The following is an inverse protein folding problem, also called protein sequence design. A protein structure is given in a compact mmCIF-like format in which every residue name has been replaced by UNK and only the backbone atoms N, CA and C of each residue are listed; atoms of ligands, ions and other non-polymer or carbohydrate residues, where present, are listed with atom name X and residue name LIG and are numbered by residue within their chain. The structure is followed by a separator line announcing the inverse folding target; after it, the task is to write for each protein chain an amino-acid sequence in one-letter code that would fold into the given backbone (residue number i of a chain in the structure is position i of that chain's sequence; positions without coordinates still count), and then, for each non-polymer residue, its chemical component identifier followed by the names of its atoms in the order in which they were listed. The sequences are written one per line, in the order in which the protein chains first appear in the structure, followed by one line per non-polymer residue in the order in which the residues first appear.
data_IF_378828567484
#
_entry.id   IF_378828567484
#
_cell.length_a   1.000
_cell.length_b   1.000
_cell.length_c   1.000
_cell.angle_alpha   90.00
_cell.angle_beta   90.00
_cell.angle_gamma   90.00
#
_symmetry.space_group_name_H-M   'P 1'
#
loop_
_entity.id
_entity.type
_entity.pdbx_description
1 polymer ?
#
# COMPACT_ATOMS: atom_id res chain seq x y z
N UNK A 1 -35.77 -23.94 44.13
CA UNK A 1 -36.09 -23.50 42.56
C UNK A 1 -35.70 -22.02 42.52
N UNK A 2 -34.40 -21.74 42.78
CA UNK A 2 -33.84 -20.08 42.79
C UNK A 2 -32.25 -19.78 42.69
N UNK A 3 -32.50 -20.29 41.22
CA UNK A 3 -30.31 -19.91 40.49
C UNK A 3 -31.12 -19.18 39.26
N UNK A 4 -31.45 -18.45 38.91
CA UNK A 4 -31.27 -17.48 37.83
C UNK A 4 -30.96 -15.93 37.90
N UNK A 5 -30.43 -15.63 39.17
CA UNK A 5 -30.00 -14.09 39.18
C UNK A 5 -28.13 -14.20 39.09
N UNK A 6 -27.74 -13.41 38.07
CA UNK A 6 -26.23 -13.41 37.57
C UNK A 6 -26.07 -13.53 35.75
N UNK A 7 -26.58 -13.79 35.02
CA UNK A 7 -26.41 -14.10 33.47
C UNK A 7 -26.83 -13.20 32.41
N UNK A 8 -27.34 -11.92 32.60
CA UNK A 8 -28.25 -11.18 32.03
C UNK A 8 -26.94 -9.85 31.89
N UNK A 9 -25.87 -9.55 32.24
CA UNK A 9 -24.88 -8.25 32.08
C UNK A 9 -23.83 -8.27 30.94
N UNK A 10 -23.78 -9.77 30.22
CA UNK A 10 -22.60 -9.27 29.16
C UNK A 10 -23.12 -9.60 27.80
N UNK A 11 -24.16 -8.92 27.06
CA UNK A 11 -24.18 -9.02 25.47
C UNK A 11 -24.88 -7.63 25.08
N UNK A 12 -24.31 -6.23 25.40
CA UNK A 12 -24.41 -5.46 24.97
C UNK A 12 -23.02 -4.77 24.71
N UNK A 13 -22.22 -5.36 23.82
CA UNK A 13 -21.89 -4.33 22.73
C UNK A 13 -22.13 -3.67 21.13
N UNK A 14 -23.04 -2.92 21.89
CA UNK A 14 -23.37 -2.43 20.57
C UNK A 14 -22.32 -1.50 19.90
N UNK A 15 -21.37 -1.57 19.64
CA UNK A 15 -20.39 -0.76 18.25
C UNK A 15 -21.42 0.37 17.98
N UNK A 16 -21.42 1.74 17.88
CA UNK A 16 -22.99 2.27 17.49
C UNK A 16 -22.49 1.94 16.37
N UNK A 17 -23.22 2.35 15.09
CA UNK A 17 -23.69 2.04 13.91
C UNK A 17 -23.11 3.69 13.35
N UNK A 18 -21.76 3.69 12.54
CA UNK A 18 -21.26 4.95 12.46
C UNK A 18 -22.20 6.07 11.67
N UNK A 19 -23.86 5.65 10.94
CA UNK A 19 -23.99 6.45 10.63
C UNK A 19 -24.74 7.56 11.06
N UNK A 20 -24.65 8.46 12.12
CA UNK A 20 -25.00 9.29 12.81
C UNK A 20 -24.31 10.08 12.87
N UNK A 21 -24.66 12.14 13.07
CA UNK A 21 -23.06 12.75 12.97
C UNK A 21 -22.46 12.68 14.80
N UNK A 22 -23.08 12.18 15.33
CA UNK A 22 -22.66 11.89 16.41
C UNK A 22 -21.48 10.96 16.63
N UNK A 23 -22.19 9.81 16.18
CA UNK A 23 -21.36 8.67 16.26
C UNK A 23 -19.69 8.68 15.91
N UNK A 24 -20.36 9.64 14.70
CA UNK A 24 -18.83 9.67 13.80
C UNK A 24 -18.03 10.42 14.18
N UNK A 25 -18.39 11.64 14.97
CA UNK A 25 -17.40 12.67 16.49
C UNK A 25 -16.73 11.86 17.17
N UNK A 26 -17.63 11.12 17.80
CA UNK A 26 -17.07 10.65 19.27
C UNK A 26 -16.04 9.64 18.32
N UNK A 27 -15.97 8.80 17.02
CA UNK A 27 -14.87 7.39 16.48
C UNK A 27 -13.88 8.49 16.33
N UNK A 28 -14.09 9.82 15.70
CA UNK A 28 -12.88 10.97 15.44
C UNK A 28 -12.27 11.24 16.53
N UNK A 29 -12.59 11.41 17.31
CA UNK A 29 -11.81 12.33 18.71
C UNK A 29 -11.37 11.00 19.57
N UNK A 30 -12.08 9.60 19.71
CA UNK A 30 -11.70 8.45 19.49
C UNK A 30 -9.91 7.78 19.32
N UNK A 31 -9.85 8.12 17.90
CA UNK A 31 -8.45 8.08 17.18
C UNK A 31 -7.67 8.83 17.31
N UNK A 32 -7.88 10.26 17.48
CA UNK A 32 -6.84 11.41 17.13
C UNK A 32 -6.78 11.25 18.75
N UNK A 33 -7.02 11.31 20.00
CA UNK A 33 -6.88 10.50 21.51
C UNK A 33 -5.92 9.28 21.42
N UNK A 34 -6.13 8.15 20.76
CA UNK A 34 -5.41 7.20 20.67
C UNK A 34 -3.99 7.54 19.73
N UNK A 35 -3.82 8.32 18.93
CA UNK A 35 -2.86 8.80 18.63
C UNK A 35 -1.95 9.63 18.97
N UNK A 36 -2.57 10.27 20.08
CA UNK A 36 -1.93 11.17 20.98
C UNK A 36 -1.89 13.00 19.78
N UNK A 37 -2.30 13.16 18.87
CA UNK A 37 -2.83 13.66 18.01
C UNK A 37 -1.13 14.22 17.00
N UNK A 38 -0.29 13.06 16.98
CA UNK A 38 0.30 12.94 16.28
C UNK A 38 0.03 12.14 15.20
N UNK A 39 -0.60 13.64 13.71
CA UNK A 39 -0.84 12.71 12.48
C UNK A 39 -0.05 13.01 11.45
N UNK A 40 1.34 13.65 11.48
CA UNK A 40 2.58 13.56 10.70
C UNK A 40 3.44 12.55 10.75
N UNK A 41 2.85 11.31 10.35
CA UNK A 41 3.71 10.45 9.82
C UNK A 41 3.82 10.15 8.53
N UNK A 42 5.07 10.15 8.04
CA UNK A 42 5.58 9.82 7.16
C UNK A 42 4.89 8.52 6.39
N UNK A 43 4.17 8.68 4.91
CA UNK A 43 3.53 8.00 4.33
C UNK A 43 4.08 7.71 3.17
N UNK A 44 3.92 6.36 2.77
CA UNK A 44 4.88 5.90 1.34
C UNK A 44 4.75 6.52 0.15
N UNK A 45 3.62 7.55 -0.21
CA UNK A 45 3.71 8.34 -1.19
C UNK A 45 4.61 9.83 -0.91
N UNK A 46 5.07 10.25 0.17
CA UNK A 46 5.93 11.18 0.36
C UNK A 46 7.14 10.96 -0.61
N UNK A 47 7.76 9.86 0.05
CA UNK A 47 8.85 9.23 -0.66
C UNK A 47 8.91 8.93 -2.07
N UNK A 48 7.90 8.13 -2.69
CA UNK A 48 7.56 7.62 -3.58
C UNK A 48 7.61 8.88 -5.10
N UNK A 49 6.83 10.49 -4.60
CA UNK A 49 6.58 11.11 -5.41
C UNK A 49 8.26 11.54 -5.57
N UNK A 50 9.13 11.80 -4.68
CA UNK A 50 10.33 12.16 -4.79
C UNK A 50 11.14 10.66 -5.44
N UNK A 51 11.45 9.33 -5.27
CA UNK A 51 11.96 8.72 -6.22
C UNK A 51 11.51 8.67 -7.51
N UNK A 52 10.43 8.92 -7.94
CA UNK A 52 9.73 9.04 -9.39
C UNK A 52 10.10 10.01 -10.13
N UNK A 53 10.57 11.49 -9.72
CA UNK A 53 11.24 12.48 -10.11
C UNK A 53 13.11 11.90 -9.92
N UNK A 54 13.81 11.50 -9.13
CA UNK A 54 15.11 11.10 -9.46
C UNK A 54 15.19 9.58 -10.40
N UNK A 55 13.98 8.71 -10.75
CA UNK A 55 13.66 7.82 -11.43
C UNK A 55 13.53 8.38 -12.78
N UNK A 56 13.46 9.68 -13.37
CA UNK A 56 13.40 10.64 -14.51
C UNK A 56 11.88 9.83 -15.19
N UNK A 57 10.34 9.47 -14.57
CA UNK A 57 9.61 8.73 -14.90
C UNK A 57 8.61 9.25 -15.63
N UNK A 58 8.20 8.97 -16.58
CA UNK A 58 7.13 9.31 -17.33
C UNK A 58 6.01 9.05 -16.36
N UNK A 59 4.60 9.01 -17.39
CA UNK A 59 3.30 9.17 -16.84
C UNK A 59 2.57 7.85 -16.41
N UNK A 60 2.90 6.87 -17.10
CA UNK A 60 3.08 5.12 -17.16
C UNK A 60 3.82 4.98 -16.31
N UNK A 61 4.78 5.11 -15.90
CA UNK A 61 6.41 4.78 -14.40
C UNK A 61 5.40 5.02 -13.61
N UNK A 62 4.71 6.13 -13.42
CA UNK A 62 4.37 7.21 -12.48
C UNK A 62 3.08 6.23 -11.85
N UNK A 63 2.24 5.70 -12.66
CA UNK A 63 0.79 5.12 -12.53
C UNK A 63 1.58 3.69 -12.12
N UNK A 64 2.07 2.99 -12.82
CA UNK A 64 2.68 1.66 -12.47
C UNK A 64 2.98 1.64 -11.19
N UNK A 65 4.14 2.03 -10.43
CA UNK A 65 4.83 3.14 -9.11
C UNK A 65 3.66 3.06 -8.12
N UNK A 66 1.99 3.63 -8.73
CA UNK A 66 1.32 4.24 -7.47
C UNK A 66 0.39 2.89 -7.44
N UNK A 67 0.48 1.89 -8.17
CA UNK A 67 -0.38 0.84 -8.18
C UNK A 67 0.52 -0.06 -7.40
N UNK A 68 2.12 -0.23 -7.60
CA UNK A 68 2.21 -0.90 -6.57
C UNK A 68 2.53 -0.76 -5.24
N UNK A 69 2.74 0.76 -4.84
CA UNK A 69 2.37 0.96 -3.91
C UNK A 69 1.12 0.92 -2.79
N UNK A 70 -0.13 1.13 -3.59
CA UNK A 70 -1.19 1.39 -3.24
C UNK A 70 -1.08 -0.63 -3.18
N UNK A 71 -0.94 -1.59 -3.67
CA UNK A 71 -1.23 -3.06 -3.24
C UNK A 71 -0.42 -3.55 -2.52
N UNK A 72 1.02 -2.89 -2.08
CA UNK A 72 1.68 -3.26 -1.16
C UNK A 72 0.51 -2.74 0.21
N UNK A 73 0.23 -1.76 -0.09
CA UNK A 73 -0.66 -0.92 1.02
C UNK A 73 -1.90 -1.99 1.76
N UNK A 74 -2.48 -2.26 0.74
CA UNK A 74 -3.18 -3.21 0.94
C UNK A 74 -3.55 -4.71 1.80
N UNK A 75 -2.05 -5.11 1.96
CA UNK A 75 -1.23 -6.00 2.56
C UNK A 75 -0.82 -5.77 3.82
N UNK A 76 -1.34 -5.89 5.05
CA UNK A 76 -1.05 -6.07 6.09
C UNK A 76 0.57 -6.20 6.65
N UNK A 77 0.95 -7.83 6.04
CA UNK A 77 2.47 -8.69 6.27
C UNK A 77 3.17 -7.53 5.22
N UNK A 78 2.98 -6.51 4.19
CA UNK A 78 3.89 -5.62 4.19
C UNK A 78 4.16 -4.21 4.85
N UNK A 79 2.99 -4.02 5.40
CA UNK A 79 3.27 -2.21 6.26
C UNK A 79 4.03 -2.37 7.28
N UNK A 80 3.85 -3.96 8.15
CA UNK A 80 4.02 -3.72 9.24
C UNK A 80 5.42 -4.41 8.84
N UNK A 81 6.35 -5.22 8.15
CA UNK A 81 7.13 -5.58 7.58
C UNK A 81 8.18 -4.79 7.15
N UNK A 82 7.63 -3.73 6.47
CA UNK A 82 8.95 -2.49 5.56
C UNK A 82 8.69 -1.41 5.96
N UNK A 83 9.26 -0.09 5.99
CA UNK A 83 8.81 1.00 6.37
C UNK A 83 8.79 1.83 4.94
N UNK A 84 8.18 2.60 5.09
CA UNK A 84 7.17 3.69 3.92
C UNK A 84 8.42 3.69 2.45
N UNK A 85 9.33 4.02 3.50
CA UNK A 85 10.39 4.67 2.20
C UNK A 85 10.90 3.40 1.18
N UNK A 86 10.75 1.98 2.34
CA UNK A 86 11.63 0.82 1.61
C UNK A 86 10.06 0.49 0.37
N UNK A 87 8.99 0.58 1.33
CA UNK A 87 8.01 -0.07 -0.10
C UNK A 87 8.07 0.95 -0.91
N UNK A 88 7.91 2.35 -1.06
CA UNK A 88 8.44 3.24 -2.19
C UNK A 88 9.50 3.06 -3.22
N UNK A 89 10.56 2.70 -2.53
CA UNK A 89 11.39 2.35 -3.26
C UNK A 89 11.12 1.14 -4.59
N UNK A 90 10.45 0.09 -3.29
CA UNK A 90 10.57 -0.93 -3.99
C UNK A 90 9.56 -1.22 -5.10
N UNK A 91 8.33 -0.23 -4.89
CA UNK A 91 7.12 0.08 -5.64
C UNK A 91 8.36 0.65 -7.29
N UNK A 92 9.05 1.54 -6.81
CA UNK A 92 9.43 2.28 -8.00
C UNK A 92 10.39 1.18 -8.79
N UNK A 93 11.22 0.47 -8.23
CA UNK A 93 11.68 -0.73 -8.95
C UNK A 93 11.20 -2.14 -9.42
N UNK A 94 9.80 -2.14 -9.26
CA UNK A 94 9.23 -3.26 -9.14
C UNK A 94 8.38 -2.73 -10.53
N UNK A 95 8.26 -1.29 -10.62
CA UNK A 95 7.41 -0.69 -12.12
C UNK A 95 8.93 -0.68 -12.90
N UNK A 96 9.55 -0.66 -12.36
CA UNK A 96 10.65 -0.47 -13.57
C UNK A 96 10.65 -2.05 -14.28
N UNK A 97 11.07 -2.55 -13.49
CA UNK A 97 10.84 -4.00 -13.89
C UNK A 97 9.92 -4.45 -14.63
N UNK A 98 8.51 -4.25 -14.35
CA UNK A 98 7.40 -4.30 -15.20
C UNK A 98 7.31 -4.00 -16.32
N UNK A 99 7.65 -2.59 -16.72
CA UNK A 99 7.62 -1.70 -17.68
C UNK A 99 9.17 -1.86 -18.83
N UNK A 100 10.17 -2.88 -18.21
CA UNK A 100 10.62 -3.28 -18.84
C UNK A 100 12.27 -1.73 -19.01
N UNK A 101 12.14 -1.15 -18.02
CA UNK A 101 13.27 0.39 -18.28
C UNK A 101 14.52 -0.36 -17.67
N UNK A 102 15.31 0.14 -18.75
CA UNK A 102 17.08 -0.49 -18.01
C UNK A 102 18.06 0.85 -18.60
N UNK A 103 18.15 1.13 -17.50
CA UNK A 103 19.31 -0.14 -15.97
C UNK A 103 18.08 -0.31 -15.16
N UNK A 104 17.73 -1.04 -14.68
CA UNK A 104 16.65 -1.60 -13.92
C UNK A 104 16.50 -0.39 -12.82
N UNK A 105 17.60 -0.31 -12.03
CA UNK A 105 17.69 0.37 -10.96
C UNK A 105 19.01 1.43 -11.26
N UNK A 106 19.30 2.62 -10.56
CA UNK A 106 20.12 3.59 -11.42
C UNK A 106 21.39 3.77 -10.02
N UNK A 107 22.25 4.30 -10.41
CA UNK A 107 23.30 5.10 -9.45
C UNK A 107 22.51 6.24 -8.78
N UNK A 108 21.86 7.01 -9.69
CA UNK A 108 21.03 8.34 -9.40
C UNK A 108 19.42 7.72 -8.04
N UNK A 109 19.28 6.53 -8.46
CA UNK A 109 17.90 6.03 -7.36
C UNK A 109 18.47 6.03 -6.21
N UNK A 110 19.69 4.96 -6.65
CA UNK A 110 20.60 4.56 -5.09
C UNK A 110 20.96 5.64 -4.20
N UNK A 111 21.72 6.67 -4.91
CA UNK A 111 21.67 7.96 -4.12
C UNK A 111 21.06 8.62 -3.63
N UNK A 112 19.82 8.77 -4.09
CA UNK A 112 18.66 9.31 -3.68
C UNK A 112 17.46 8.41 -2.77
N UNK A 113 17.60 7.11 -2.91
CA UNK A 113 16.99 6.66 -2.40
C UNK A 113 17.80 5.91 -0.92
N UNK A 114 18.95 5.71 -1.05
CA UNK A 114 20.08 4.77 -0.02
C UNK A 114 19.58 3.86 -0.27
N UNK A 115 18.99 2.78 -1.08
CA UNK A 115 18.81 1.34 -1.26
C UNK A 115 19.55 1.15 -2.44
N UNK A 116 20.11 -0.16 -2.16
CA UNK A 116 20.60 -1.29 -3.42
C UNK A 116 19.78 -2.09 -3.72
N UNK A 117 20.27 -2.33 -5.01
CA UNK A 117 18.83 -3.48 -5.84
C UNK A 117 18.64 -4.90 -4.71
N UNK A 118 19.54 -5.03 -4.11
CA UNK A 118 19.70 -6.57 -3.47
C UNK A 118 18.71 -6.00 -1.91
N UNK A 119 18.91 -5.43 -1.52
CA UNK A 119 17.68 -4.24 -0.48
C UNK A 119 16.41 -4.51 -0.51
N UNK A 120 16.15 -4.34 -2.42
CA UNK A 120 14.25 -4.03 -2.93
C UNK A 120 14.11 -5.06 -2.70
N UNK A 121 15.14 -6.81 -3.50
CA UNK A 121 14.49 -7.27 -4.03
C UNK A 121 13.08 -8.21 -2.99
N UNK A 122 13.68 -8.41 -1.91
CA UNK A 122 12.87 -9.19 -1.58
C UNK A 122 10.85 -8.33 -1.03
N UNK A 123 11.07 -7.38 -0.92
CA UNK A 123 10.19 -6.46 -0.92
C UNK A 123 9.78 -6.10 -2.17
N UNK A 124 10.47 -6.12 -2.96
CA UNK A 124 9.77 -5.55 -5.13
C UNK A 124 8.91 -7.13 -5.16
N UNK A 125 9.39 -7.85 -4.87
CA UNK A 125 9.08 -9.65 -5.29
C UNK A 125 7.80 -10.02 -4.37
N UNK A 126 7.36 -9.04 -3.32
CA UNK A 126 6.13 -9.40 -2.83
C UNK A 126 5.03 -8.95 -3.91
N UNK A 127 5.57 -7.42 -4.03
CA UNK A 127 4.61 -6.41 -4.55
C UNK A 127 4.28 -7.21 -5.84
N UNK A 128 5.09 -7.75 -7.11
CA UNK A 128 5.27 -8.61 -8.25
C UNK A 128 4.08 -9.85 -8.06
N UNK A 129 4.51 -10.51 -7.04
CA UNK A 129 3.23 -11.81 -6.69
C UNK A 129 1.86 -11.37 -6.54
N UNK A 130 1.53 -10.47 -5.47
CA UNK A 130 0.40 -9.71 -5.18
C UNK A 130 -0.60 -9.01 -6.73
N UNK A 131 0.78 -8.78 -7.10
CA UNK A 131 0.07 -8.24 -9.31
C UNK A 131 0.28 -9.45 -9.92
N UNK A 132 0.59 -11.03 -9.79
CA UNK A 132 0.59 -12.15 -10.47
C UNK A 132 -0.75 -12.71 -9.97
N UNK A 133 -1.19 -12.73 -8.49
CA UNK A 133 -2.37 -13.40 -7.56
C UNK A 133 -3.45 -12.24 -7.94
N UNK A 134 -3.49 -10.94 -8.32
CA UNK A 134 -4.56 -9.51 -8.63
C UNK A 134 -5.19 -10.21 -9.10
N UNK A 135 -5.60 -11.41 -10.14
CA UNK A 135 -6.70 -12.00 -10.90
C UNK A 135 -7.94 -12.36 -9.83
N UNK A 136 -7.29 -13.30 -9.28
CA UNK A 136 -7.59 -14.32 -8.31
C UNK A 136 -8.41 -13.65 -6.34
N UNK A 137 -7.71 -12.05 -6.34
CA UNK A 137 -7.19 -11.66 -5.15
C UNK A 137 -9.08 -11.59 -5.44
N UNK A 138 -9.76 -11.40 -4.20
CA UNK A 138 -11.21 -10.63 -3.41
C UNK A 138 -11.02 -9.38 -3.30
N UNK A 139 -9.26 -8.34 -3.23
CA UNK A 139 -8.99 -7.01 -2.87
C UNK A 139 -9.08 -6.72 -4.22
N UNK A 140 -9.83 -6.51 -5.22
CA UNK A 140 -9.76 -6.00 -6.43
C UNK A 140 -9.82 -4.48 -6.94
N UNK A 141 -10.24 -3.31 -5.64
CA UNK A 141 -10.52 -2.24 -6.03
C UNK A 141 -9.53 -1.31 -6.34
N UNK A 142 -8.08 -1.74 -6.01
CA UNK A 142 -6.76 -1.23 -6.57
C UNK A 142 -6.74 -1.81 -8.04
N UNK A 143 -6.92 -3.08 -8.42
CA UNK A 143 -6.78 -3.34 -10.02
C UNK A 143 -7.81 -2.59 -10.63
N UNK A 144 -9.05 -2.60 -9.93
CA UNK A 144 -9.93 -2.22 -11.15
C UNK A 144 -9.52 -0.41 -11.35
N UNK A 145 -9.19 0.59 -10.03
CA UNK A 145 -8.54 2.11 -10.34
C UNK A 145 -7.57 2.03 -11.39
N UNK A 146 -6.92 1.11 -11.63
CA UNK A 146 -5.36 0.77 -12.37
C UNK A 146 -6.24 0.50 -13.55
N UNK A 147 -6.94 0.13 -13.99
CA UNK A 147 -7.07 -0.68 -14.99
C UNK A 147 -7.49 0.09 -16.42
N UNK A 148 -8.42 1.49 -15.67
CA UNK A 148 -8.92 2.51 -16.08
C UNK A 148 -7.74 3.16 -17.31
N UNK A 149 -8.21 3.50 -18.33
CA UNK A 149 -7.60 4.37 -19.69
C UNK A 149 -6.59 5.70 -18.60
N UNK A 150 -7.75 6.47 -18.09
CA UNK A 150 -6.83 7.40 -17.15
C UNK A 150 -5.78 7.48 -16.35
N UNK A 151 -5.65 6.21 -15.91
CA UNK A 151 -4.58 5.61 -15.45
C UNK A 151 -3.59 4.53 -16.21
N UNK A 152 -3.26 4.70 -17.58
CA UNK A 152 -2.75 3.81 -18.54
C UNK A 152 -2.76 2.27 -18.51
N UNK A 153 -4.10 1.89 -17.69
CA UNK A 153 -4.54 0.58 -17.88
C UNK A 153 -3.45 -0.36 -17.31
N UNK A 154 -2.48 -0.07 -16.35
CA UNK A 154 -1.29 -0.13 -16.15
C UNK A 154 -1.26 -1.53 -15.39
N UNK A 155 -2.54 -1.46 -14.48
CA UNK A 155 -3.18 -2.84 -13.98
C UNK A 155 -2.91 -4.04 -14.54
N UNK A 156 -3.41 -4.38 -16.12
CA UNK A 156 -3.80 -4.70 -17.26
C UNK A 156 -2.54 -5.62 -17.43
N UNK A 157 -1.09 -4.57 -17.14
CA UNK A 157 0.07 -5.25 -17.84
C UNK A 157 0.27 -6.44 -17.42
N UNK A 158 1.22 -7.38 -18.05
CA UNK A 158 1.37 -8.65 -17.94
C UNK A 158 2.37 -8.71 -16.75
N UNK A 159 2.12 -9.11 -15.40
CA UNK A 159 2.82 -9.88 -14.36
C UNK A 159 4.22 -10.30 -15.28
N UNK A 160 5.48 -9.59 -14.14
CA UNK A 160 6.50 -10.67 -14.92
C UNK A 160 6.97 -11.89 -14.42
N UNK A 161 7.60 -12.52 -15.21
CA UNK A 161 7.33 -14.61 -14.96
C UNK A 161 8.10 -14.81 -13.76
N UNK A 162 9.41 -14.03 -13.39
CA UNK A 162 10.46 -14.09 -12.30
C UNK A 162 10.47 -12.39 -12.16
N UNK A 163 11.42 -12.44 -10.70
CA UNK A 163 12.66 -11.43 -10.62
C UNK A 163 13.31 -12.41 -10.24
N UNK A 164 14.74 -12.16 -10.52
CA UNK A 164 16.29 -12.63 -10.76
C UNK A 164 16.31 -13.98 -9.32
#
# INVERSE_FOLDING_TARGET
MRRYGLLRLMTSSTFPTVHTAESRSWLQKAILNKLEWNLTVPTPYVFLVRFLKAAMSDKEMENMAFFFAELGLMHYSMVVKHRPSMLAASAVYAARWTLERRPRWTETLERHTGYDELQLGDCAQHLLSFHASAAESKLRAVCNKYSSSRRGAVALRSPPTKLL
#
